data_IF_721901071030
#
_entry.id   IF_721901071030
#
_cell.length_a   1.000
_cell.length_b   1.000
_cell.length_c   1.000
_cell.angle_alpha   90.00
_cell.angle_beta   90.00
_cell.angle_gamma   90.00
#
_symmetry.space_group_name_H-M   'P 1'
#
loop_
_entity.id
_entity.type
_entity.pdbx_description
1 polymer ?
#
# COMPACT_ATOMS: atom_id res chain seq x y z
N UNK A 1 24.37 -42.61 10.29
CA UNK A 1 24.35 -41.04 10.35
C UNK A 1 23.34 -39.87 9.89
N UNK A 2 22.69 -39.92 10.04
CA UNK A 2 21.51 -39.21 9.41
C UNK A 2 21.59 -38.03 9.49
N UNK A 3 21.91 -37.08 7.71
CA UNK A 3 22.14 -35.82 7.18
C UNK A 3 20.37 -35.49 8.21
N UNK A 4 20.15 -34.83 8.52
CA UNK A 4 19.09 -33.60 9.21
C UNK A 4 19.39 -32.85 7.73
N UNK A 5 18.76 -32.44 6.90
CA UNK A 5 17.97 -31.60 5.76
C UNK A 5 18.10 -30.47 6.73
N UNK A 6 18.84 -29.57 7.05
CA UNK A 6 18.04 -27.90 7.29
C UNK A 6 16.97 -27.73 6.54
N UNK A 7 15.69 -27.68 7.24
CA UNK A 7 14.67 -26.80 6.15
C UNK A 7 15.18 -25.41 5.92
N UNK A 8 14.85 -25.02 5.21
CA UNK A 8 15.22 -23.62 4.85
C UNK A 8 14.22 -22.89 5.82
N UNK A 9 14.63 -21.57 6.06
CA UNK A 9 13.83 -20.56 6.45
C UNK A 9 13.17 -19.73 5.60
N UNK A 10 11.93 -20.17 5.08
CA UNK A 10 11.06 -18.94 4.07
C UNK A 10 10.49 -17.83 4.78
N UNK A 11 10.97 -16.87 3.90
CA UNK A 11 10.53 -15.50 4.22
C UNK A 11 9.08 -15.68 3.61
N UNK A 12 8.43 -15.58 4.71
CA UNK A 12 6.95 -15.18 4.92
C UNK A 12 6.24 -14.15 5.33
N UNK A 13 5.62 -13.03 5.43
CA UNK A 13 4.52 -12.05 5.49
C UNK A 13 3.22 -12.82 6.18
N UNK A 14 3.31 -12.31 7.41
CA UNK A 14 1.67 -12.72 7.62
C UNK A 14 1.15 -10.98 6.98
N UNK A 15 0.04 -11.54 6.73
CA UNK A 15 -0.93 -10.24 6.30
C UNK A 15 -2.63 -10.51 6.83
N UNK A 16 -2.75 -9.33 7.02
CA UNK A 16 -4.50 -9.88 7.64
C UNK A 16 -5.41 -10.03 6.25
N UNK A 17 -6.19 -10.72 6.68
CA UNK A 17 -7.19 -11.24 5.79
C UNK A 17 -7.97 -10.16 5.77
N UNK A 18 -8.49 -9.50 4.50
CA UNK A 18 -9.56 -8.49 3.98
C UNK A 18 -11.05 -9.35 4.27
N UNK A 19 -11.85 -8.66 4.74
CA UNK A 19 -13.27 -8.79 5.27
C UNK A 19 -13.87 -8.68 3.59
N UNK A 20 -13.70 -10.20 2.27
CA UNK A 20 -14.43 -9.64 1.46
C UNK A 20 -15.64 -10.59 1.21
N UNK A 21 -16.29 -10.62 0.47
CA UNK A 21 -17.50 -12.16 0.15
C UNK A 21 -16.85 -12.25 -1.37
N UNK A 22 -16.19 -13.66 -1.12
CA UNK A 22 -15.38 -13.86 -2.68
C UNK A 22 -16.59 -14.31 -3.87
N UNK A 23 -18.19 -14.32 -2.87
CA UNK A 23 -18.93 -14.91 -4.12
C UNK A 23 -19.49 -13.84 -5.05
N UNK A 24 -19.30 -14.14 -6.25
CA UNK A 24 -20.04 -13.15 -7.29
C UNK A 24 -21.21 -12.94 -7.30
N UNK A 25 -21.58 -11.66 -6.93
CA UNK A 25 -23.11 -10.95 -6.91
C UNK A 25 -23.80 -11.53 -8.02
N UNK A 26 -23.63 -12.25 -9.32
CA UNK A 26 -24.33 -13.13 -10.13
C UNK A 26 -24.80 -14.20 -9.34
N UNK A 27 -23.51 -15.10 -9.20
CA UNK A 27 -23.51 -16.72 -8.72
C UNK A 27 -24.69 -16.65 -7.34
N UNK A 28 -24.44 -15.28 -6.52
CA UNK A 28 -25.54 -15.34 -5.09
C UNK A 28 -26.72 -15.49 -5.42
N UNK A 29 -27.04 -14.04 -6.66
CA UNK A 29 -28.29 -14.48 -7.30
C UNK A 29 -29.04 -15.50 -7.46
N UNK A 30 -28.40 -15.84 -8.63
CA UNK A 30 -28.58 -17.21 -8.94
C UNK A 30 -28.99 -18.63 -8.27
N UNK A 31 -27.56 -18.86 -7.15
CA UNK A 31 -28.07 -19.60 -6.31
C UNK A 31 -29.64 -19.40 -5.82
N UNK A 32 -29.36 -18.03 -5.37
CA UNK A 32 -30.79 -17.47 -4.24
C UNK A 32 -32.16 -18.05 -5.00
N UNK A 33 -31.97 -17.47 -6.41
CA UNK A 33 -33.01 -18.01 -7.24
C UNK A 33 -33.42 -19.23 -7.19
N UNK A 34 -32.51 -20.00 -7.59
CA UNK A 34 -32.77 -21.44 -7.83
C UNK A 34 -33.61 -22.41 -5.92
N UNK A 35 -33.51 -21.64 -5.14
CA UNK A 35 -34.08 -22.01 -4.12
C UNK A 35 -35.29 -21.75 -3.50
N UNK A 36 -35.79 -20.89 -4.58
CA UNK A 36 -36.84 -20.38 -4.35
C UNK A 36 -37.75 -21.52 -5.25
N UNK A 37 -39.34 -22.04 -4.88
CA UNK A 37 -39.68 -23.34 -5.53
C UNK A 37 -41.04 -23.07 -6.69
N UNK A 38 -41.35 -21.82 -6.21
CA UNK A 38 -42.53 -21.67 -7.20
C UNK A 38 -42.13 -20.22 -8.36
N UNK A 39 -42.80 -20.03 -9.30
CA UNK A 39 -41.90 -19.20 -10.45
C UNK A 39 -42.11 -17.58 -10.54
N UNK A 40 -43.21 -17.61 -9.74
CA UNK A 40 -43.83 -16.26 -9.90
C UNK A 40 -43.02 -15.74 -8.88
N UNK A 41 -42.61 -16.11 -7.85
CA UNK A 41 -41.76 -15.99 -6.40
C UNK A 41 -40.31 -15.57 -6.79
N UNK A 42 -40.00 -16.64 -7.78
CA UNK A 42 -38.61 -16.29 -8.52
C UNK A 42 -38.66 -14.53 -9.54
N UNK A 43 -39.14 -14.54 -10.17
CA UNK A 43 -39.53 -13.29 -11.05
C UNK A 43 -39.51 -12.31 -10.09
N UNK A 44 -40.13 -12.09 -8.97
CA UNK A 44 -40.15 -11.50 -7.89
C UNK A 44 -39.33 -10.82 -6.99
N UNK A 45 -38.24 -11.82 -6.73
CA UNK A 45 -37.24 -11.95 -6.04
C UNK A 45 -36.21 -11.24 -6.76
N UNK A 46 -35.94 -11.64 -8.33
CA UNK A 46 -35.06 -10.75 -9.32
C UNK A 46 -35.43 -9.66 -9.39
N UNK A 47 -36.62 -8.97 -9.69
CA UNK A 47 -37.24 -7.62 -9.41
C UNK A 47 -36.49 -6.90 -8.58
N UNK A 48 -37.09 -7.95 -6.87
CA UNK A 48 -36.29 -7.48 -5.85
C UNK A 48 -34.71 -6.89 -6.06
N UNK A 49 -33.96 -7.88 -6.23
CA UNK A 49 -32.55 -7.85 -6.14
C UNK A 49 -32.27 -6.95 -7.14
N UNK A 50 -32.81 -6.64 -8.37
CA UNK A 50 -32.44 -5.08 -9.14
C UNK A 50 -32.74 -3.80 -8.56
N UNK A 51 -34.14 -3.54 -7.99
CA UNK A 51 -34.20 -2.58 -7.31
C UNK A 51 -33.46 -2.23 -6.10
N UNK A 52 -33.17 -2.98 -5.51
CA UNK A 52 -31.93 -3.00 -4.36
C UNK A 52 -30.71 -2.39 -4.91
N UNK A 53 -30.39 -3.30 -6.14
CA UNK A 53 -28.94 -2.98 -6.53
C UNK A 53 -29.31 -1.29 -7.04
N UNK A 54 -29.99 -0.94 -7.64
CA UNK A 54 -30.45 0.10 -8.25
C UNK A 54 -30.08 1.38 -7.12
N UNK A 55 -31.32 1.00 -6.17
CA UNK A 55 -31.53 1.81 -4.97
C UNK A 55 -29.41 1.93 -4.42
N UNK A 56 -29.50 0.77 -3.67
CA UNK A 56 -27.75 1.04 -3.12
C UNK A 56 -26.72 1.99 -4.89
N UNK A 57 -26.63 2.27 -5.75
CA UNK A 57 -26.18 2.78 -6.36
C UNK A 57 -26.65 3.99 -6.53
N UNK A 58 -28.06 4.41 -6.31
CA UNK A 58 -28.24 5.85 -6.41
C UNK A 58 -27.33 6.41 -5.70
N UNK A 59 -27.89 5.52 -4.09
CA UNK A 59 -27.13 6.12 -2.84
C UNK A 59 -25.63 6.67 -2.83
N UNK A 60 -24.76 5.15 -3.24
CA UNK A 60 -23.37 5.89 -3.54
C UNK A 60 -23.21 7.09 -4.30
N UNK A 61 -24.10 6.85 -5.89
CA UNK A 61 -23.69 8.38 -7.03
C UNK A 61 -24.29 9.40 -5.94
N UNK A 62 -24.69 9.69 -4.89
CA UNK A 62 -25.46 11.15 -4.71
C UNK A 62 -23.83 11.81 -3.54
N UNK A 63 -23.38 10.26 -2.68
CA UNK A 63 -22.32 10.72 -1.77
C UNK A 63 -20.60 10.93 -2.67
N UNK A 64 -20.99 10.40 -4.10
CA UNK A 64 -19.97 10.71 -5.19
C UNK A 64 -19.66 11.88 -5.38
N UNK A 65 -20.89 12.15 -5.85
CA UNK A 65 -21.79 13.92 -5.82
C UNK A 65 -21.06 15.03 -5.26
N UNK A 66 -21.28 14.72 -4.56
CA UNK A 66 -21.38 15.73 -3.13
C UNK A 66 -19.18 15.96 -2.90
N UNK A 67 -18.90 14.75 -2.69
CA UNK A 67 -17.28 14.48 -2.66
C UNK A 67 -16.68 15.31 -3.80
N UNK A 68 -17.32 15.00 -5.23
CA UNK A 68 -16.56 15.34 -6.26
C UNK A 68 -17.00 17.27 -5.87
N UNK A 69 -17.78 17.45 -5.31
CA UNK A 69 -17.88 19.00 -5.85
C UNK A 69 -17.40 19.59 -4.71
N UNK A 70 -17.24 18.99 -3.92
CA UNK A 70 -16.19 19.28 -2.69
C UNK A 70 -15.04 19.62 -3.36
N UNK A 71 -14.45 18.21 -3.98
CA UNK A 71 -13.04 18.46 -4.03
C UNK A 71 -12.34 19.39 -5.57
N UNK A 72 -13.43 19.91 -6.04
CA UNK A 72 -13.42 20.79 -7.58
C UNK A 72 -12.92 21.90 -7.07
N UNK A 73 -13.21 22.01 -5.86
CA UNK A 73 -12.50 24.20 -4.60
C UNK A 73 -11.44 23.62 -4.53
N UNK A 74 -10.37 21.95 -4.21
CA UNK A 74 -9.11 22.20 -3.86
C UNK A 74 -8.51 21.33 -4.93
N UNK A 75 -9.08 21.18 -6.21
CA UNK A 75 -8.78 19.93 -7.18
C UNK A 75 -7.20 20.80 -7.80
N UNK A 76 -6.08 20.52 -7.77
CA UNK A 76 -4.31 21.12 -8.09
C UNK A 76 -4.54 21.58 -9.92
N UNK A 77 -5.78 21.08 -10.73
CA UNK A 77 -5.50 20.90 -12.28
C UNK A 77 -6.86 21.96 -12.70
N UNK A 78 -7.78 21.93 -11.90
CA UNK A 78 -9.15 22.66 -12.80
C UNK A 78 -9.52 23.42 -11.51
N UNK A 79 -9.12 23.84 -10.08
CA UNK A 79 -9.58 23.91 -8.75
C UNK A 79 -9.91 25.84 -9.55
N UNK A 80 -11.59 25.68 -8.77
CA UNK A 80 -12.11 27.22 -9.06
C UNK A 80 -11.11 27.64 -7.29
N UNK A 81 -10.32 28.45 -7.56
CA UNK A 81 -9.93 29.46 -6.30
C UNK A 81 -10.73 29.42 -5.13
N UNK A 82 -11.81 29.73 -4.60
CA UNK A 82 -12.55 30.06 -3.50
C UNK A 82 -12.00 31.59 -3.23
N UNK A 83 -12.30 32.42 -4.73
CA UNK A 83 -11.59 33.85 -4.39
C UNK A 83 -12.69 35.08 -3.63
N UNK A 84 -13.68 34.10 -2.83
CA UNK A 84 -14.65 34.69 -1.98
C UNK A 84 -14.90 34.40 -0.49
N UNK A 85 -14.21 33.24 -0.11
CA UNK A 85 -14.23 33.07 1.01
C UNK A 85 -12.87 32.67 2.18
N UNK A 86 -13.97 32.91 3.46
CA UNK A 86 -12.73 33.15 4.65
C UNK A 86 -12.30 32.35 4.27
N UNK A 87 -10.34 32.45 5.23
CA UNK A 87 -9.54 31.65 5.23
C UNK A 87 -10.54 30.40 6.48
N UNK A 88 -10.96 30.81 7.48
CA UNK A 88 -11.61 30.20 8.66
C UNK A 88 -12.80 28.67 7.55
N UNK A 89 -13.79 29.46 6.53
CA UNK A 89 -14.83 28.76 6.01
C UNK A 89 -14.20 27.86 5.09
N UNK A 90 -12.73 28.12 4.49
CA UNK A 90 -12.31 27.27 3.63
C UNK A 90 -11.41 26.02 4.91
N UNK A 91 -11.01 26.28 5.81
CA UNK A 91 -10.59 25.59 6.59
C UNK A 91 -11.59 24.36 7.42
N UNK A 92 -12.92 24.76 7.58
CA UNK A 92 -14.34 24.02 7.44
C UNK A 92 -14.67 23.10 6.34
N UNK A 93 -14.62 23.40 5.35
CA UNK A 93 -14.46 22.94 3.92
C UNK A 93 -13.65 21.88 3.67
N UNK A 94 -12.39 22.21 3.88
CA UNK A 94 -10.91 21.16 3.95
C UNK A 94 -11.37 20.06 5.03
N UNK A 95 -11.92 20.54 6.39
CA UNK A 95 -12.52 19.17 6.74
C UNK A 95 -13.68 18.62 6.71
N UNK A 96 -14.58 19.29 6.39
CA UNK A 96 -15.99 18.28 5.58
C UNK A 96 -15.44 17.71 4.57
N UNK A 97 -14.76 18.30 3.54
CA UNK A 97 -13.74 17.22 2.51
C UNK A 97 -13.13 15.88 2.65
N UNK A 98 -12.57 16.28 4.19
CA UNK A 98 -11.92 14.98 4.55
C UNK A 98 -12.65 14.07 5.37
N UNK A 99 -13.19 14.54 5.79
CA UNK A 99 -14.25 13.57 6.72
C UNK A 99 -15.26 12.37 5.26
N UNK A 100 -15.94 13.35 4.38
CA UNK A 100 -16.36 12.33 3.28
C UNK A 100 -15.44 11.44 2.82
N UNK A 101 -14.62 11.85 2.29
CA UNK A 101 -12.93 11.05 2.30
C UNK A 101 -13.18 10.27 2.76
N UNK A 102 -12.37 10.18 4.44
CA UNK A 102 -12.54 8.99 5.04
C UNK A 102 -13.67 7.73 5.21
N UNK A 103 -14.82 8.47 5.56
CA UNK A 103 -16.33 7.87 4.88
C UNK A 103 -15.86 6.86 3.89
N UNK A 104 -15.48 7.36 2.80
CA UNK A 104 -15.94 6.27 1.65
C UNK A 104 -15.01 5.79 1.73
N UNK A 105 -13.41 6.36 2.02
CA UNK A 105 -12.48 5.25 2.24
C UNK A 105 -12.94 3.86 2.86
N UNK A 106 -13.45 4.11 4.19
CA UNK A 106 -13.49 2.97 4.94
C UNK A 106 -15.05 2.35 4.78
N UNK A 107 -16.17 2.77 4.12
CA UNK A 107 -17.02 2.15 3.69
C UNK A 107 -16.55 1.26 2.48
N UNK A 108 -15.36 1.65 1.70
CA UNK A 108 -14.64 1.03 0.41
C UNK A 108 -13.92 -0.27 1.33
N UNK A 109 -13.72 -0.33 2.35
CA UNK A 109 -12.41 -1.13 3.01
C UNK A 109 -10.86 -0.96 3.14
N UNK A 110 -10.78 0.68 2.40
CA UNK A 110 -9.21 0.83 2.54
C UNK A 110 -9.28 1.21 4.37
N UNK A 111 -7.62 0.95 4.22
CA UNK A 111 -7.07 0.68 5.44
C UNK A 111 -5.46 1.68 5.48
N UNK A 112 -6.01 2.46 6.08
CA UNK A 112 -4.43 3.03 6.56
C UNK A 112 -2.93 2.49 6.31
N UNK A 113 -2.26 2.26 5.88
CA UNK A 113 -0.88 1.68 5.56
C UNK A 113 -0.38 2.03 7.32
N UNK A 114 0.27 0.74 7.47
CA UNK A 114 0.94 1.38 9.03
C UNK A 114 2.49 1.00 8.96
N UNK A 115 3.08 1.78 9.77
CA UNK A 115 4.65 1.72 10.15
C UNK A 115 5.36 0.41 9.76
N UNK A 116 4.97 -0.68 9.83
CA UNK A 116 5.19 -1.95 9.66
C UNK A 116 5.40 -2.39 8.06
N UNK A 117 4.26 -2.20 7.51
CA UNK A 117 4.01 -2.16 6.20
C UNK A 117 5.06 -1.60 5.29
N UNK A 118 5.04 -0.03 5.61
CA UNK A 118 6.43 0.48 5.15
C UNK A 118 7.87 0.22 5.22
N UNK A 119 7.82 -0.44 6.58
CA UNK A 119 9.25 -1.09 6.88
C UNK A 119 9.55 -1.87 6.04
N UNK A 120 8.87 -2.95 5.97
CA UNK A 120 8.80 -3.94 4.71
C UNK A 120 8.69 -3.83 3.82
N UNK A 121 8.21 -2.70 3.08
CA UNK A 121 8.19 -1.84 1.75
C UNK A 121 10.20 -1.48 1.43
N UNK A 122 10.42 -1.02 2.56
CA UNK A 122 12.09 -0.24 2.41
C UNK A 122 12.76 -1.40 2.72
N UNK A 123 12.61 -2.69 3.58
CA UNK A 123 13.26 -3.31 3.45
C UNK A 123 13.88 -4.87 2.58
N UNK A 124 12.89 -4.74 1.33
CA UNK A 124 13.53 -5.46 0.31
C UNK A 124 13.48 -4.91 -1.11
N UNK A 125 13.89 -5.64 -2.03
CA UNK A 125 13.92 -4.81 -3.37
C UNK A 125 13.72 -5.81 -4.28
N UNK A 126 12.47 -5.38 -4.74
CA UNK A 126 11.76 -6.29 -5.69
C UNK A 126 11.97 -5.87 -7.20
N UNK A 127 11.47 -4.60 -7.95
CA UNK A 127 11.71 -4.61 -9.40
C UNK A 127 12.74 -3.50 -9.10
N UNK A 128 12.48 -2.40 -8.35
CA UNK A 128 12.85 -1.02 -8.78
C UNK A 128 14.32 -0.89 -7.79
N UNK A 129 14.99 -0.13 -8.09
CA UNK A 129 16.27 0.34 -7.21
C UNK A 129 16.17 1.87 -7.43
N UNK A 130 15.54 2.34 -6.99
CA UNK A 130 15.97 3.83 -7.00
C UNK A 130 16.33 4.62 -5.95
N UNK A 131 17.39 5.12 -5.44
CA UNK A 131 17.60 5.55 -4.18
C UNK A 131 16.56 6.99 -4.05
N UNK A 132 15.52 6.72 -3.24
CA UNK A 132 14.20 7.79 -3.17
C UNK A 132 14.46 8.41 -1.70
N UNK A 133 14.39 9.32 -2.03
CA UNK A 133 14.64 10.58 -0.85
C UNK A 133 12.71 11.36 -1.23
N UNK A 134 12.28 11.34 0.02
CA UNK A 134 11.11 11.86 -0.20
C UNK A 134 11.47 13.40 0.37
N UNK A 135 11.12 14.42 -0.38
CA UNK A 135 11.86 15.84 -0.11
C UNK A 135 10.40 16.29 1.43
N UNK A 136 10.76 16.34 2.42
CA UNK A 136 9.47 16.21 3.14
C UNK A 136 9.12 18.11 3.37
N UNK A 137 10.38 19.18 2.97
CA UNK A 137 10.12 20.08 3.13
C UNK A 137 9.02 20.97 1.82
N UNK A 138 8.75 19.98 1.10
CA UNK A 138 7.37 20.43 -0.05
C UNK A 138 5.86 19.96 0.69
N UNK A 139 5.93 19.21 1.66
CA UNK A 139 4.75 19.06 2.31
C UNK A 139 4.26 19.49 3.27
N UNK A 140 3.13 19.87 3.26
CA UNK A 140 2.16 20.74 3.88
C UNK A 140 2.36 19.97 4.87
N UNK A 141 2.24 20.40 6.17
CA UNK A 141 1.32 19.48 7.89
C UNK A 141 0.63 20.26 8.75
N UNK A 142 -0.44 21.16 8.13
CA UNK A 142 -1.38 21.96 8.97
C UNK A 142 -2.59 21.07 8.19
N UNK A 143 -2.78 20.51 7.26
CA UNK A 143 -4.06 19.85 6.98
C UNK A 143 -4.39 18.30 7.65
N UNK A 144 -3.60 17.91 7.62
CA UNK A 144 -3.31 16.57 8.64
C UNK A 144 -3.46 16.46 10.10
N UNK A 145 -2.62 17.35 10.45
CA UNK A 145 -2.03 17.70 11.73
C UNK A 145 -3.78 18.29 12.48
N UNK A 146 -4.16 19.45 11.66
CA UNK A 146 -5.84 19.76 12.04
C UNK A 146 -6.82 18.79 12.09
N UNK A 147 -6.85 18.41 10.82
CA UNK A 147 -7.64 16.95 10.41
C UNK A 147 -7.74 15.96 12.00
N UNK A 148 -6.52 15.81 12.24
CA UNK A 148 -6.47 14.58 13.68
C UNK A 148 -6.58 15.40 14.51
N UNK A 149 -6.26 16.32 15.29
CA UNK A 149 -6.54 16.86 16.50
C UNK A 149 -8.36 16.81 16.68
N UNK A 150 -8.80 17.26 15.56
CA UNK A 150 -10.73 17.12 15.66
C UNK A 150 -10.80 15.26 15.62
N UNK A 151 -10.19 14.41 15.09
CA UNK A 151 -10.81 13.28 14.69
C UNK A 151 -9.30 12.14 15.29
N UNK A 152 -9.09 11.93 16.55
CA UNK A 152 -7.94 11.42 17.17
C UNK A 152 -8.35 9.45 16.44
N UNK A 153 -7.24 9.29 15.61
CA UNK A 153 -7.59 8.27 14.82
C UNK A 153 -6.35 7.03 15.68
N UNK A 154 -6.78 5.69 15.99
CA UNK A 154 -5.60 4.92 16.86
C UNK A 154 -4.56 4.19 15.32
N UNK A 155 -3.16 3.90 15.75
CA UNK A 155 -2.50 3.26 14.92
C UNK A 155 -2.03 4.65 13.50
N UNK A 156 -2.09 5.56 13.99
CA UNK A 156 -1.23 6.42 12.58
C UNK A 156 -0.43 6.47 13.01
N UNK A 157 0.38 6.25 11.63
CA UNK A 157 1.86 5.77 10.99
C UNK A 157 2.69 6.93 11.06
N UNK A 158 4.13 6.88 11.32
CA UNK A 158 5.10 8.85 11.45
C UNK A 158 5.07 9.12 10.76
N UNK A 159 4.77 8.96 9.32
CA UNK A 159 4.21 10.30 8.50
C UNK A 159 2.55 10.69 8.10
N UNK A 160 1.43 10.36 9.22
CA UNK A 160 0.53 10.68 9.15
C UNK A 160 0.13 12.37 8.54
N UNK A 161 1.09 12.79 9.52
CA UNK A 161 0.96 14.72 9.36
C UNK A 161 1.14 15.13 7.86
N UNK A 162 1.94 14.47 7.10
CA UNK A 162 2.32 14.85 5.87
C UNK A 162 1.69 14.61 4.66
N UNK A 163 1.34 13.15 4.80
CA UNK A 163 0.57 12.60 4.01
C UNK A 163 0.06 11.20 4.28
N UNK A 164 -1.05 10.52 3.59
CA UNK A 164 -1.45 9.59 3.71
C UNK A 164 -1.78 7.98 2.67
N UNK A 165 -1.08 7.28 3.03
CA UNK A 165 -1.44 5.78 1.85
C UNK A 165 -2.73 5.22 2.73
N UNK A 166 -3.52 5.46 2.30
CA UNK A 166 -4.25 4.03 1.98
C UNK A 166 -3.97 2.78 1.03
N UNK A 167 -4.57 1.91 1.55
CA UNK A 167 -4.22 0.29 0.76
C UNK A 167 -5.76 -0.26 0.84
N UNK A 168 -6.12 -1.13 -0.28
CA UNK A 168 -7.01 -2.09 0.06
C UNK A 168 -6.42 -3.46 -1.13
N UNK A 169 -6.59 -4.46 -0.96
CA UNK A 169 -6.97 -5.71 -1.85
C UNK A 169 -5.46 -6.29 -1.62
N UNK A 170 -5.42 -7.74 -1.48
CA UNK A 170 -3.90 -8.39 -1.01
C UNK A 170 -4.02 -9.25 -2.16
N UNK A 171 -3.14 -8.88 -3.15
CA UNK A 171 -2.65 -10.05 -4.04
C UNK A 171 -1.37 -10.51 -4.31
N UNK A 172 -1.05 -11.11 -5.46
CA UNK A 172 0.45 -12.20 -5.20
C UNK A 172 0.61 -11.93 -7.00
N UNK A 173 1.91 -10.97 -6.94
CA UNK A 173 2.67 -10.67 -8.22
C UNK A 173 3.42 -12.19 -8.78
N UNK A 174 3.64 -12.72 -9.55
CA UNK A 174 4.62 -13.75 -9.95
C UNK A 174 5.00 -13.30 -11.31
N UNK A 175 6.22 -13.36 -11.00
CA UNK A 175 6.91 -13.00 -12.56
C UNK A 175 8.33 -14.25 -12.87
N UNK A 176 8.01 -14.47 -14.06
CA UNK A 176 8.95 -15.84 -14.23
C UNK A 176 10.05 -15.31 -15.37
N UNK A 177 11.62 -14.67 -15.42
CA UNK A 177 12.11 -14.64 -16.18
C UNK A 177 13.60 -14.72 -15.95
N UNK A 178 14.41 -14.83 -16.92
CA UNK A 178 16.07 -15.38 -16.82
C UNK A 178 16.90 -14.54 -15.98
N UNK A 179 16.51 -12.96 -15.57
CA UNK A 179 16.93 -12.41 -14.52
C UNK A 179 18.48 -12.33 -14.57
N UNK A 180 19.45 -12.55 -15.79
CA UNK A 180 20.75 -12.43 -15.57
C UNK A 180 21.11 -11.50 -14.83
N UNK A 181 21.31 -10.57 -15.01
CA UNK A 181 21.96 -8.76 -14.38
C UNK A 181 21.40 -9.20 -13.26
N UNK A 182 20.27 -9.52 -12.63
CA UNK A 182 20.30 -9.45 -10.98
C UNK A 182 20.79 -10.63 -10.43
N UNK A 183 20.62 -11.98 -11.44
CA UNK A 183 22.37 -13.06 -10.40
C UNK A 183 22.80 -12.67 -10.37
N UNK A 184 23.33 -11.88 -11.75
CA UNK A 184 25.12 -11.89 -11.17
C UNK A 184 25.88 -10.76 -10.42
N UNK A 185 24.61 -9.63 -9.94
CA UNK A 185 24.72 -8.68 -8.57
C UNK A 185 24.79 -9.38 -7.49
N UNK A 186 23.55 -10.11 -7.75
CA UNK A 186 23.56 -10.90 -6.43
C UNK A 186 24.75 -11.76 -5.92
N UNK A 187 25.31 -12.64 -6.81
CA UNK A 187 26.76 -13.01 -6.79
C UNK A 187 27.47 -12.31 -6.65
N UNK A 188 27.91 -11.41 -7.01
CA UNK A 188 29.02 -10.33 -6.77
C UNK A 188 29.10 -9.37 -5.78
N UNK A 189 27.71 -9.46 -4.85
CA UNK A 189 27.42 -8.82 -3.89
C UNK A 189 27.63 -9.40 -2.54
N UNK A 190 27.38 -11.24 -2.95
CA UNK A 190 27.81 -12.26 -1.82
C UNK A 190 29.31 -12.27 -1.66
N UNK A 191 29.68 -12.34 -3.19
CA UNK A 191 31.12 -12.58 -2.92
C UNK A 191 31.70 -11.47 -2.48
N UNK A 192 31.70 -10.08 -2.15
CA UNK A 192 32.39 -9.18 -1.97
C UNK A 192 31.76 -8.85 -0.34
N UNK A 193 30.66 -9.53 0.10
CA UNK A 193 30.14 -9.47 1.42
C UNK A 193 31.05 -10.43 2.13
N UNK A 194 31.46 -11.71 1.76
CA UNK A 194 31.91 -12.91 2.19
C UNK A 194 33.76 -12.63 2.21
N UNK A 195 34.01 -11.87 0.92
CA UNK A 195 35.42 -10.99 1.22
C UNK A 195 36.02 -9.83 2.00
N UNK A 196 34.93 -9.35 2.03
CA UNK A 196 34.87 -7.97 3.17
C UNK A 196 34.89 -8.78 4.64
N UNK A 197 34.27 -9.47 5.02
CA UNK A 197 33.90 -10.10 6.26
C UNK A 197 35.07 -11.34 6.44
N UNK A 198 35.98 -11.40 5.30
CA UNK A 198 36.97 -12.38 5.65
C UNK A 198 38.26 -11.45 6.10
N UNK A 199 38.55 -10.53 5.26
CA UNK A 199 39.31 -9.52 5.25
C UNK A 199 39.87 -8.45 6.28
N UNK A 200 38.16 -8.63 7.44
CA UNK A 200 38.43 -7.91 8.29
C UNK A 200 37.79 -6.15 8.22
N UNK A 201 37.98 -5.85 7.12
CA UNK A 201 37.82 -4.50 7.02
C UNK A 201 36.25 -3.75 6.69
N UNK A 202 35.49 -4.53 7.64
CA UNK A 202 33.92 -4.04 7.82
C UNK A 202 34.47 -2.94 8.78
N UNK A 203 34.95 -2.65 9.47
CA UNK A 203 35.19 -1.69 10.05
C UNK A 203 35.73 -0.20 9.33
N UNK A 204 36.14 -0.27 8.44
CA UNK A 204 36.65 0.49 7.31
C UNK A 204 35.57 1.72 6.88
N UNK A 205 34.05 0.56 5.84
CA UNK A 205 32.94 1.35 5.41
C UNK A 205 32.21 1.60 5.85
N UNK A 206 31.82 1.52 7.55
CA UNK A 206 30.60 1.46 8.57
C UNK A 206 30.65 2.94 8.35
N UNK A 207 30.42 3.92 8.40
CA UNK A 207 30.08 4.97 8.28
C UNK A 207 28.30 5.28 8.66
N UNK A 208 27.93 5.00 10.05
CA UNK A 208 26.61 4.57 10.77
C UNK A 208 25.89 5.51 9.84
N UNK A 209 24.53 5.39 9.37
CA UNK A 209 23.61 6.11 9.08
C UNK A 209 23.11 6.54 10.58
N UNK A 210 22.38 7.47 11.04
CA UNK A 210 21.86 8.17 12.29
C UNK A 210 20.56 7.82 11.96
N UNK A 211 19.87 6.57 12.12
CA UNK A 211 18.63 5.92 12.30
C UNK A 211 18.01 6.42 13.22
N UNK A 212 16.96 7.14 12.98
CA UNK A 212 15.37 7.46 13.67
C UNK A 212 15.34 6.17 14.88
N UNK A 213 15.04 6.55 16.26
CA UNK A 213 14.53 5.34 17.17
C UNK A 213 14.19 3.79 16.75
N UNK A 214 15.25 2.98 17.15
CA UNK A 214 15.15 1.76 17.47
C UNK A 214 13.17 1.34 17.22
N UNK A 215 12.93 0.75 16.73
CA UNK A 215 12.33 -0.72 16.74
C UNK A 215 13.06 -2.02 16.12
N UNK A 216 13.25 -2.88 16.92
CA UNK A 216 13.97 -3.86 16.23
C UNK A 216 13.07 -4.72 15.08
N UNK A 217 13.79 -4.78 14.05
CA UNK A 217 12.85 -6.00 13.31
C UNK A 217 12.84 -7.11 13.75
N UNK A 218 11.15 -7.55 14.10
CA UNK A 218 10.86 -8.71 15.03
C UNK A 218 11.44 -10.05 13.91
N UNK A 219 12.97 -10.63 14.61
CA UNK A 219 13.01 -12.10 14.48
C UNK A 219 12.07 -12.83 13.06
N UNK A 220 12.41 -13.22 12.66
CA UNK A 220 11.89 -14.13 11.66
C UNK A 220 11.46 -15.42 12.53
N UNK A 221 10.25 -15.19 13.61
CA UNK A 221 9.33 -16.15 13.92
C UNK A 221 9.40 -17.50 13.63
N UNK A 222 9.84 -18.26 14.38
CA UNK A 222 9.56 -19.94 13.89
C UNK A 222 8.33 -20.48 14.38
N UNK A 223 7.46 -19.99 13.72
CA UNK A 223 6.43 -20.48 14.05
C UNK A 223 5.82 -22.22 14.09
N UNK A 224 5.99 -22.90 14.95
CA UNK A 224 5.22 -23.70 15.03
C UNK A 224 3.69 -23.78 14.78
N UNK A 225 3.48 -24.62 13.72
CA UNK A 225 2.15 -25.09 13.35
C UNK A 225 1.45 -25.85 14.55
N UNK A 226 0.71 -25.17 14.64
CA UNK A 226 -0.22 -25.59 16.09
C UNK A 226 -1.31 -24.63 16.89
N UNK A 227 -2.47 -24.65 16.29
CA UNK A 227 -3.49 -24.05 17.17
C UNK A 227 -4.22 -23.02 17.04
N UNK A 228 -5.08 -23.22 16.05
CA UNK A 228 -6.57 -22.63 16.40
C UNK A 228 -7.01 -21.03 16.85
N UNK A 229 -7.20 -20.22 15.81
CA UNK A 229 -7.97 -19.30 16.15
C UNK A 229 -7.76 -17.42 15.32
N UNK A 230 -6.87 -17.67 14.68
CA UNK A 230 -6.70 -16.61 13.64
C UNK A 230 -6.68 -16.83 12.58
N UNK A 231 -7.21 -16.44 11.59
CA UNK A 231 -7.69 -16.26 10.01
C UNK A 231 -6.43 -15.78 9.23
N UNK A 232 -5.51 -15.73 9.65
CA UNK A 232 -4.50 -14.64 9.18
C UNK A 232 -3.75 -15.68 7.54
N UNK A 233 -3.64 -14.48 6.68
CA UNK A 233 -2.87 -15.29 5.24
C UNK A 233 -1.33 -14.69 5.18
N UNK A 234 -0.66 -16.32 5.10
CA UNK A 234 0.45 -16.14 5.04
C UNK A 234 1.08 -16.20 3.89
N UNK A 235 1.80 -15.03 3.19
CA UNK A 235 2.10 -15.38 1.79
C UNK A 235 3.85 -15.19 1.64
N UNK A 236 3.97 -16.03 0.78
CA UNK A 236 5.86 -16.34 0.35
C UNK A 236 6.28 -15.04 -0.57
N UNK A 237 7.13 -14.67 0.15
CA UNK A 237 8.24 -13.98 -0.42
C UNK A 237 9.28 -14.59 -1.30
N UNK A 238 9.50 -14.14 -2.11
CA UNK A 238 10.48 -15.28 -3.41
C UNK A 238 11.68 -13.79 -4.06
N UNK A 239 12.21 -13.87 -3.42
CA UNK A 239 13.04 -13.00 -4.11
C UNK A 239 14.77 -13.30 -4.41
N UNK A 240 15.02 -12.90 -5.47
CA UNK A 240 16.66 -13.37 -5.80
C UNK A 240 17.60 -13.18 -5.04
N UNK A 241 17.18 -12.22 -4.53
CA UNK A 241 18.62 -12.05 -3.30
C UNK A 241 18.75 -13.42 -2.08
N UNK A 242 17.59 -14.30 -2.31
CA UNK A 242 17.46 -15.04 -1.16
C UNK A 242 17.33 -16.37 -1.63
N UNK A 243 17.63 -16.64 -3.25
CA UNK A 243 17.95 -17.53 -4.03
C UNK A 243 19.13 -18.17 -3.85
N UNK A 244 19.31 -19.97 -3.90
CA UNK A 244 20.27 -20.45 -4.28
C UNK A 244 20.67 -20.15 -5.51
N UNK A 245 21.63 -19.20 -5.85
CA UNK A 245 22.09 -18.98 -7.06
C UNK A 245 23.04 -20.03 -7.63
N UNK A 246 23.61 -20.98 -8.14
CA UNK A 246 24.47 -21.55 -8.64
C UNK A 246 24.47 -21.70 -10.19
N UNK A 247 26.03 -21.84 -10.78
CA UNK A 247 26.00 -21.99 -12.43
C UNK A 247 24.92 -21.93 -13.63
N UNK A 248 24.84 -23.19 -13.25
CA UNK A 248 23.57 -24.08 -14.02
C UNK A 248 22.19 -23.21 -13.88
N UNK A 249 22.30 -22.59 -12.53
CA UNK A 249 20.65 -22.30 -12.16
C UNK A 249 20.84 -20.43 -12.63
N UNK A 250 22.16 -20.13 -13.58
CA UNK A 250 21.72 -18.87 -13.96
C UNK A 250 21.01 -18.40 -15.03
N UNK A 251 21.23 -19.47 -15.98
CA UNK A 251 20.59 -19.18 -17.37
C UNK A 251 19.48 -20.33 -17.51
N UNK A 252 18.48 -21.00 -16.04
CA UNK A 252 17.07 -21.12 -15.58
C UNK A 252 16.11 -20.35 -15.45
N UNK A 253 15.60 -19.88 -16.30
CA UNK A 253 14.42 -19.36 -15.76
C UNK A 253 13.77 -19.45 -14.54
N UNK A 254 13.88 -18.44 -13.17
CA UNK A 254 13.16 -18.55 -12.04
C UNK A 254 11.98 -17.60 -11.81
N UNK A 255 11.20 -18.04 -10.91
CA UNK A 255 9.92 -17.29 -10.26
C UNK A 255 10.20 -16.48 -9.50
N UNK A 256 10.09 -15.20 -9.63
CA UNK A 256 10.05 -14.34 -8.51
C UNK A 256 8.66 -14.09 -7.89
N UNK A 257 8.26 -14.08 -6.47
CA UNK A 257 6.81 -13.96 -5.86
C UNK A 257 6.50 -12.42 -5.03
N UNK A 258 5.94 -11.67 -4.63
CA UNK A 258 6.01 -10.91 -3.94
C UNK A 258 4.54 -10.29 -3.73
N UNK A 259 3.99 -10.16 -2.37
CA UNK A 259 2.58 -9.60 -2.01
C UNK A 259 2.27 -8.37 -2.96
N UNK A 260 1.10 -8.11 -3.73
CA UNK A 260 1.04 -6.85 -4.09
C UNK A 260 -0.71 -6.17 -3.58
N UNK A 261 -0.04 -4.98 -3.13
CA UNK A 261 -1.88 -3.92 -2.98
C UNK A 261 -2.26 -3.81 -4.22
N UNK A 262 -4.01 -4.16 -4.27
CA UNK A 262 -4.43 -4.61 -5.44
C UNK A 262 -5.01 -2.67 -5.83
N UNK A 263 -4.95 -1.80 -4.68
CA UNK A 263 -5.55 -1.03 -4.80
C UNK A 263 -4.65 0.33 -4.12
N UNK A 264 -3.84 1.51 -3.94
CA UNK A 264 -3.56 2.38 -3.14
C UNK A 264 -4.02 3.81 -3.56
N UNK A 265 -4.44 4.92 -2.78
CA UNK A 265 -4.65 6.05 -2.70
C UNK A 265 -4.36 6.91 -1.58
N UNK A 266 -3.05 7.65 -2.36
CA UNK A 266 -2.54 8.69 -1.48
C UNK A 266 -3.11 10.02 -1.26
N UNK A 267 -3.34 10.62 -0.29
CA UNK A 267 -3.42 12.22 0.09
C UNK A 267 -2.39 12.97 0.47
N UNK A 268 -1.96 14.17 -0.14
CA UNK A 268 -1.24 15.04 0.43
C UNK A 268 -1.57 16.18 -0.05
N UNK A 269 -0.91 17.29 0.52
CA UNK A 269 -1.25 18.87 0.34
C UNK A 269 0.46 19.54 -0.03
N UNK A 270 0.96 19.84 -0.84
CA UNK A 270 1.74 20.77 -1.08
C UNK A 270 2.00 22.08 -0.08
N UNK A 271 3.50 22.46 0.33
CA UNK A 271 3.93 23.35 1.08
C UNK A 271 3.62 24.51 0.18
N UNK A 272 2.51 25.50 0.81
CA UNK A 272 2.09 26.55 0.06
C UNK A 272 3.80 27.74 0.06
N UNK A 273 3.88 28.10 -1.24
CA UNK A 273 5.11 29.73 -1.23
C UNK A 273 4.73 30.85 -0.48
N UNK A 274 5.49 31.66 -0.07
CA UNK A 274 5.36 32.97 0.52
C UNK A 274 3.89 33.83 -0.63
N UNK A 275 4.57 33.44 -2.27
CA UNK A 275 3.74 33.89 -3.13
C UNK A 275 2.32 33.62 -3.79
N UNK A 276 2.27 31.89 -2.82
CA UNK A 276 1.05 31.15 -3.94
C UNK A 276 0.41 30.34 -2.87
N UNK A 277 -0.60 30.77 -1.91
CA UNK A 277 -1.67 30.36 -1.10
C UNK A 277 -2.76 29.28 -1.71
N UNK A 278 -2.22 28.26 -2.65
CA UNK A 278 -2.70 27.53 -3.00
C UNK A 278 -2.74 26.12 -1.95
N UNK A 279 -4.21 26.19 -1.46
CA UNK A 279 -4.83 25.04 -0.94
C UNK A 279 -4.75 23.93 -1.43
N UNK A 280 -4.69 23.38 -2.73
CA UNK A 280 -4.93 22.54 -3.36
C UNK A 280 -4.35 20.94 -2.32
N UNK A 281 -5.36 20.15 -2.78
CA UNK A 281 -5.45 18.40 -2.23
C UNK A 281 -5.63 17.51 -3.09
N UNK A 282 -4.13 17.10 -3.12
CA UNK A 282 -3.70 15.82 -4.29
C UNK A 282 -4.43 14.40 -3.51
N UNK A 283 -4.96 13.62 -4.39
CA UNK A 283 -5.36 12.27 -3.94
C UNK A 283 -5.33 11.57 -5.66
N UNK A 284 -4.34 10.53 -5.20
CA UNK A 284 -3.88 9.83 -6.51
C UNK A 284 -4.02 8.48 -6.37
N UNK A 285 -4.49 7.19 -7.13
CA UNK A 285 -4.60 6.02 -7.35
C UNK A 285 -3.43 5.17 -8.27
N UNK A 286 -3.06 4.11 -7.50
CA UNK A 286 -2.71 3.83 -7.90
C UNK A 286 -3.17 1.97 -8.03
N UNK A 287 -2.82 1.32 -8.72
CA UNK A 287 -3.48 -0.43 -8.55
C UNK A 287 -2.42 -1.29 -9.25
N UNK A 288 -2.33 -2.06 -8.43
CA UNK A 288 -1.33 -3.72 -9.02
C UNK A 288 -0.18 -3.35 -8.19
N UNK A 289 0.69 -2.69 -6.63
CA UNK A 289 1.72 -2.20 -6.64
C UNK A 289 2.07 -2.93 -5.79
N UNK A 290 3.07 -4.17 -6.35
CA UNK A 290 3.90 -4.99 -5.41
C UNK A 290 4.62 -3.95 -3.67
N UNK A 291 4.58 -4.58 -3.12
CA UNK A 291 4.38 -4.13 -1.41
C UNK A 291 5.95 -3.55 -1.81
N UNK A 292 7.20 -4.48 -2.13
CA UNK A 292 8.33 -4.43 -1.90
C UNK A 292 8.65 -2.71 -2.87
N UNK A 293 7.69 -2.56 -3.82
CA UNK A 293 7.72 -1.25 -4.84
C UNK A 293 6.61 -0.44 -4.07
N UNK A 294 6.52 -0.18 -3.15
CA UNK A 294 5.41 0.85 -2.48
C UNK A 294 6.36 2.28 -2.54
N UNK A 295 7.39 2.74 -2.78
CA UNK A 295 8.17 3.79 -2.49
C UNK A 295 7.81 4.49 -4.25
N UNK A 296 7.63 3.58 -5.02
CA UNK A 296 6.98 4.07 -6.46
C UNK A 296 5.68 4.88 -6.14
N UNK A 297 4.98 5.06 -5.47
CA UNK A 297 3.64 5.46 -5.42
C UNK A 297 4.30 6.68 -4.89
N UNK A 298 5.34 7.07 -3.53
CA UNK A 298 5.97 8.36 -3.50
C UNK A 298 6.82 9.04 -4.32
N UNK A 299 7.26 8.24 -5.61
CA UNK A 299 7.63 8.71 -6.54
C UNK A 299 6.97 9.66 -7.76
N UNK A 300 5.88 8.87 -8.20
CA UNK A 300 5.16 9.16 -8.79
C UNK A 300 4.15 10.42 -8.14
N UNK A 301 4.05 10.27 -6.84
CA UNK A 301 3.29 11.25 -5.90
C UNK A 301 4.11 12.51 -6.07
N UNK A 302 5.02 12.49 -5.34
CA UNK A 302 6.05 13.51 -5.74
C UNK A 302 6.77 14.09 -6.64
N UNK A 303 6.83 14.88 -7.06
CA UNK A 303 7.69 15.01 -8.62
C UNK A 303 8.86 15.84 -8.16
N UNK A 304 9.43 15.51 -7.25
CA UNK A 304 10.40 16.40 -5.78
C UNK A 304 11.40 15.30 -5.43
N UNK A 305 11.67 14.51 -6.33
CA UNK A 305 12.24 13.46 -4.95
C UNK A 305 13.94 14.01 -6.30
N UNK A 306 14.77 13.73 -5.16
CA UNK A 306 16.60 13.87 -5.63
C UNK A 306 16.47 12.19 -5.50
N UNK A 307 17.28 11.59 -6.70
CA UNK A 307 18.17 10.69 -6.33
C UNK A 307 19.20 11.35 -5.29
N UNK A 308 19.36 10.17 -4.54
CA UNK A 308 20.47 10.23 -3.81
C UNK A 308 21.51 9.77 -4.63
N UNK A 309 22.67 10.43 -4.62
CA UNK A 309 24.04 10.09 -4.95
C UNK A 309 24.66 9.53 -4.58
#
# INVERSE_FOLDING_TARGET
>A
MGWMRKKKKKDIIRLEKESVIPILKSKLISSLSHLIENKDDRVEFLKFCKRVDSAIRAWYFIHFEDLLQLYTLFDPVHGAHPQNLSPEDIDNLEHVFLTHLFQVLEKGNFKISTDEEIYIALSAQYRLNLPIIVDESKLDRRLLRGFFANNPHADLPFFAEKYLIFRRGVGIDRHTAFFIKAKINTIIARSWRNFLKYTGLKRFFSRKPRNPRNKSPTEPTEVNVGREGDDDMFVERIHIENMKLGICKLLSRNTIQEPTFERIIVLYRRASSETDQDRNIYVKHFKNIPMADLEIVLVSSFTWIRLAA
#
